data_IF_728793454426
#
_entry.id   IF_728793454426
#
_cell.length_a   1.000
_cell.length_b   1.000
_cell.length_c   1.000
_cell.angle_alpha   90.00
_cell.angle_beta   90.00
_cell.angle_gamma   90.00
#
_symmetry.space_group_name_H-M   'P 1'
#
loop_
_entity.id
_entity.type
_entity.pdbx_description
1 polymer ?
#
# COMPACT_ATOMS: atom_id res chain seq x y z
N UNK A 1 6.95 36.97 -16.65
CA UNK A 1 6.67 35.75 -17.26
C UNK A 1 7.23 34.51 -16.81
N UNK A 2 6.91 33.73 -16.17
CA UNK A 2 7.17 32.58 -15.91
C UNK A 2 6.27 31.72 -16.86
N UNK A 3 6.95 31.38 -17.71
CA UNK A 3 5.88 30.06 -18.89
C UNK A 3 6.21 28.95 -17.87
N UNK A 4 4.43 28.29 -17.44
CA UNK A 4 4.70 27.11 -17.59
C UNK A 4 5.06 26.04 -17.83
N UNK A 5 5.58 25.21 -17.39
CA UNK A 5 6.08 23.77 -17.86
C UNK A 5 4.85 23.18 -18.63
N UNK A 6 5.08 22.75 -20.10
CA UNK A 6 3.72 21.82 -20.99
C UNK A 6 3.61 20.46 -19.97
N UNK A 7 2.91 20.44 -20.20
CA UNK A 7 2.07 19.58 -18.96
C UNK A 7 2.79 17.98 -20.05
N UNK A 8 3.38 17.18 -19.03
CA UNK A 8 4.34 16.21 -19.48
C UNK A 8 3.27 14.83 -20.05
N UNK A 9 2.93 14.55 -20.91
CA UNK A 9 2.91 13.18 -21.54
C UNK A 9 2.75 12.19 -20.41
N UNK A 10 2.01 11.56 -19.25
CA UNK A 10 2.31 10.44 -18.89
C UNK A 10 2.81 9.48 -19.44
N UNK A 11 4.13 8.78 -18.80
CA UNK A 11 5.06 7.77 -19.99
C UNK A 11 3.70 6.26 -19.44
N UNK A 12 3.93 5.38 -20.05
CA UNK A 12 3.10 3.98 -20.18
C UNK A 12 3.37 3.33 -18.83
N UNK A 13 2.28 2.59 -18.13
CA UNK A 13 3.00 1.96 -16.72
C UNK A 13 3.05 0.75 -16.92
N UNK A 14 4.06 0.51 -16.28
CA UNK A 14 5.11 -0.78 -15.74
C UNK A 14 3.71 -2.24 -15.65
N UNK A 15 3.05 -1.94 -14.52
CA UNK A 15 1.99 -2.58 -14.25
C UNK A 15 0.52 -1.75 -13.65
N UNK A 16 -0.32 -2.61 -13.72
CA UNK A 16 -1.51 -1.90 -13.05
C UNK A 16 -2.53 -2.69 -12.28
N UNK A 17 -2.19 -2.25 -10.68
CA UNK A 17 -3.21 -3.32 -9.64
C UNK A 17 -4.50 -2.48 -9.76
N UNK A 18 -5.31 -3.21 -9.63
CA UNK A 18 -7.02 -2.51 -9.11
C UNK A 18 -7.81 -3.12 -8.17
N UNK A 19 -8.17 -2.46 -7.00
CA UNK A 19 -9.27 -2.83 -5.98
C UNK A 19 -10.02 -2.09 -6.28
N UNK A 20 -10.71 -2.69 -5.44
CA UNK A 20 -12.08 -1.88 -5.01
C UNK A 20 -13.12 -2.63 -3.88
N UNK A 21 -13.12 -0.88 -2.58
CA UNK A 21 -13.90 -1.12 -1.61
C UNK A 21 -14.73 -0.68 -1.97
N UNK A 22 -15.80 -1.50 -1.16
CA UNK A 22 -17.16 -1.98 -0.40
C UNK A 22 -17.71 -1.65 0.84
N UNK A 23 -17.93 -0.56 1.20
CA UNK A 23 -19.12 -0.11 2.34
C UNK A 23 -17.19 0.41 3.46
N UNK A 24 -15.96 1.00 2.79
CA UNK A 24 -15.30 1.73 3.77
C UNK A 24 -14.51 0.63 4.54
N UNK A 25 -15.01 1.49 5.84
CA UNK A 25 -13.97 0.06 6.92
C UNK A 25 -15.09 -0.77 7.62
N UNK A 26 -16.18 -1.09 7.13
CA UNK A 26 -17.45 -2.10 7.34
C UNK A 26 -17.85 -3.04 6.66
N UNK A 27 -17.05 -3.03 5.28
CA UNK A 27 -17.05 -3.80 3.84
C UNK A 27 -16.18 -4.99 3.87
N UNK A 28 -16.02 -4.39 2.76
CA UNK A 28 -14.62 -5.34 2.33
C UNK A 28 -14.09 -4.56 0.93
N UNK A 29 -12.13 -5.25 0.86
CA UNK A 29 -11.37 -4.54 -0.54
C UNK A 29 -11.81 -5.89 -1.83
N UNK A 30 -11.80 -5.81 -2.85
CA UNK A 30 -11.92 -7.08 -3.74
C UNK A 30 -10.73 -6.66 -4.63
N UNK A 31 -9.85 -7.35 -4.85
CA UNK A 31 -8.62 -7.51 -5.43
C UNK A 31 -8.85 -7.78 -6.70
N UNK A 32 -9.07 -7.20 -7.99
CA UNK A 32 -9.37 -7.22 -9.38
C UNK A 32 -7.89 -8.15 -9.99
N UNK A 33 -8.20 -8.89 -10.91
CA UNK A 33 -6.80 -9.85 -11.56
C UNK A 33 -6.11 -10.51 -10.86
N UNK A 34 -6.14 -10.77 -9.53
CA UNK A 34 -5.54 -11.66 -8.88
C UNK A 34 -5.76 -13.26 -8.70
N UNK A 35 -4.56 -14.16 -9.61
CA UNK A 35 -4.36 -15.26 -9.30
C UNK A 35 -4.69 -16.10 -8.06
N UNK A 36 -5.72 -16.76 -8.09
CA UNK A 36 -6.30 -17.54 -6.78
C UNK A 36 -4.86 -17.53 -5.95
N UNK A 37 -5.10 -16.76 -4.90
CA UNK A 37 -3.89 -16.89 -3.27
C UNK A 37 -5.17 -17.54 -2.29
N UNK A 38 -5.06 -18.43 -2.10
CA UNK A 38 -5.64 -19.08 -0.79
C UNK A 38 -4.78 -18.40 0.62
N UNK A 39 -5.50 -17.31 0.52
CA UNK A 39 -5.06 -16.74 2.34
C UNK A 39 -5.67 -17.76 2.95
N UNK A 40 -5.33 -18.68 3.56
CA UNK A 40 -6.01 -19.28 4.77
C UNK A 40 -6.59 -18.94 5.75
N UNK A 41 -6.68 -17.12 5.94
CA UNK A 41 -7.50 -16.44 6.49
C UNK A 41 -8.93 -16.91 6.42
N UNK A 42 -9.73 -17.39 7.79
CA UNK A 42 -10.93 -17.76 7.70
C UNK A 42 -12.00 -16.22 7.08
N UNK A 43 -12.13 -16.47 6.11
CA UNK A 43 -12.80 -15.50 5.45
C UNK A 43 -14.55 -15.76 5.92
N UNK A 44 -15.49 -15.70 6.54
CA UNK A 44 -16.78 -15.58 6.34
C UNK A 44 -16.94 -15.69 4.66
N UNK A 45 -17.64 -16.42 4.23
CA UNK A 45 -18.49 -15.96 2.77
C UNK A 45 -18.83 -15.04 2.49
N UNK A 46 -18.64 -14.59 1.78
CA UNK A 46 -19.43 -13.23 1.19
C UNK A 46 -20.80 -13.83 0.85
N UNK A 47 -21.60 -14.91 1.06
CA UNK A 47 -22.86 -15.36 0.87
C UNK A 47 -24.16 -15.06 1.66
N UNK A 48 -23.66 -14.10 2.49
CA UNK A 48 -24.58 -13.86 3.29
C UNK A 48 -24.63 -11.68 2.91
N UNK A 49 -24.75 -12.29 2.47
CA UNK A 49 -25.28 -10.45 1.15
C UNK A 49 -26.16 -10.80 0.16
N UNK A 50 -27.19 -10.75 0.72
CA UNK A 50 -28.38 -10.77 0.03
C UNK A 50 -28.32 -9.85 -1.10
N UNK A 51 -28.93 -10.90 -2.64
CA UNK A 51 -29.10 -10.61 -3.84
C UNK A 51 -28.78 -8.88 -4.78
N UNK A 52 -28.05 -9.62 -5.36
CA UNK A 52 -27.92 -8.08 -6.69
C UNK A 52 -27.72 -9.08 -7.75
N UNK A 53 -28.50 -9.92 -8.35
CA UNK A 53 -27.88 -10.55 -10.30
C UNK A 53 -26.98 -9.79 -11.15
N UNK A 54 -25.95 -10.70 -11.50
CA UNK A 54 -25.18 -10.40 -12.37
C UNK A 54 -23.93 -10.86 -12.56
N UNK A 55 -23.91 -12.58 -13.20
CA UNK A 55 -22.82 -12.95 -13.35
C UNK A 55 -22.41 -13.17 -14.45
N UNK A 56 -20.94 -12.00 -14.52
CA UNK A 56 -20.01 -12.29 -14.94
C UNK A 56 -18.29 -12.64 -14.27
N UNK A 57 -17.91 -13.93 -14.08
CA UNK A 57 -16.79 -14.05 -14.18
C UNK A 57 -16.65 -15.09 -12.91
N UNK A 58 -16.46 -15.53 -12.82
CA UNK A 58 -15.76 -16.25 -12.15
C UNK A 58 -14.24 -16.76 -12.33
N UNK A 59 -13.89 -15.46 -11.33
CA UNK A 59 -12.26 -14.96 -11.61
C UNK A 59 -12.08 -14.62 -10.03
N UNK A 60 -10.77 -15.49 -10.03
CA UNK A 60 -10.05 -15.36 -8.66
C UNK A 60 -10.25 -14.53 -7.57
N UNK A 61 -11.31 -13.20 -7.20
CA UNK A 61 -10.67 -12.24 -7.26
C UNK A 61 -10.51 -12.63 -5.11
N UNK A 62 -9.09 -12.11 -4.92
CA UNK A 62 -9.16 -11.70 -3.18
C UNK A 62 -9.87 -11.15 -2.78
N UNK A 63 -10.65 -11.47 -1.39
CA UNK A 63 -11.55 -10.30 -0.78
C UNK A 63 -10.64 -10.02 0.63
N UNK A 64 -10.42 -8.99 0.91
CA UNK A 64 -10.28 -8.85 2.19
C UNK A 64 -11.31 -8.02 2.98
N UNK A 65 -11.55 -8.34 4.13
CA UNK A 65 -12.64 -7.93 5.17
C UNK A 65 -12.17 -6.31 5.61
N UNK A 66 -12.72 -5.63 5.89
CA UNK A 66 -12.32 -4.16 6.03
C UNK A 66 -12.95 -3.83 7.36
N UNK A 67 -12.24 -3.06 9.00
CA UNK A 67 -12.69 -2.98 9.68
C UNK A 67 -12.02 -1.52 10.85
N UNK A 68 -12.57 -0.92 10.80
CA UNK A 68 -12.34 0.62 11.74
C UNK A 68 -11.14 0.53 12.66
N UNK A 69 -10.78 1.10 13.13
CA UNK A 69 -9.87 1.39 13.78
C UNK A 69 -9.18 0.69 15.26
N UNK A 70 -10.96 0.02 15.38
CA UNK A 70 -10.67 -0.16 17.34
C UNK A 70 -10.33 -1.60 17.29
N UNK A 71 -9.42 -1.82 18.18
CA UNK A 71 -8.99 -3.03 18.69
C UNK A 71 -9.79 -4.13 18.21
N UNK A 72 -11.02 -4.03 18.61
CA UNK A 72 -12.10 -4.95 18.50
C UNK A 72 -12.91 -5.49 17.24
N UNK A 73 -12.43 -4.64 16.68
CA UNK A 73 -13.07 -4.51 14.98
C UNK A 73 -12.57 -5.66 13.66
N UNK A 74 -13.19 -6.72 13.28
CA UNK A 74 -12.87 -7.73 12.81
C UNK A 74 -12.36 -7.05 11.16
N UNK A 75 -11.61 -7.70 10.53
CA UNK A 75 -10.88 -7.12 8.96
C UNK A 75 -9.78 -6.45 9.06
N UNK A 76 -9.42 -5.78 8.27
CA UNK A 76 -8.05 -4.75 7.66
C UNK A 76 -8.58 -3.28 7.86
N UNK A 77 -7.70 -2.90 8.67
CA UNK A 77 -8.35 -1.28 8.35
C UNK A 77 -6.58 -0.15 7.37
N UNK A 78 -7.44 0.88 6.79
CA UNK A 78 -6.66 1.60 6.34
C UNK A 78 -5.26 1.69 6.80
N UNK A 79 -4.97 1.96 7.77
CA UNK A 79 -3.64 1.75 8.29
C UNK A 79 -2.71 0.81 7.97
N UNK A 80 -3.25 -0.54 8.36
CA UNK A 80 -2.66 -1.52 8.18
C UNK A 80 -2.23 -1.51 5.95
N UNK A 81 -3.26 -1.37 5.39
CA UNK A 81 -2.83 -1.31 4.10
C UNK A 81 -2.16 -0.56 3.65
N UNK A 82 -2.07 0.67 3.94
CA UNK A 82 -0.70 1.72 3.94
C UNK A 82 0.84 1.26 4.43
N UNK A 83 0.79 0.09 5.93
CA UNK A 83 1.61 -0.39 6.25
C UNK A 83 2.59 -1.18 5.66
N UNK A 84 1.66 -2.26 5.26
CA UNK A 84 1.69 -3.46 4.18
C UNK A 84 2.06 -2.91 2.77
N UNK A 85 1.72 -1.49 1.88
CA UNK A 85 2.00 -1.84 0.41
C UNK A 85 3.28 -0.85 1.09
N UNK A 86 3.86 0.19 2.26
CA UNK A 86 4.77 0.88 1.88
C UNK A 86 6.03 0.11 2.82
N UNK A 87 5.83 -1.08 3.60
CA UNK A 87 7.13 -2.41 3.87
C UNK A 87 7.49 -3.08 2.85
N UNK A 88 6.85 -3.90 2.27
CA UNK A 88 6.65 -4.48 0.88
C UNK A 88 8.03 -3.52 -0.35
N UNK A 89 7.09 -2.35 -0.20
CA UNK A 89 7.72 -1.71 -1.39
C UNK A 89 9.07 -1.43 -1.20
N UNK A 90 9.47 -1.06 0.08
CA UNK A 90 10.63 -0.37 0.59
C UNK A 90 11.76 -1.56 0.93
N UNK A 91 10.96 -2.51 1.56
CA UNK A 91 11.92 -3.95 1.69
C UNK A 91 12.10 -4.29 0.18
N UNK A 92 11.31 -4.73 -0.68
CA UNK A 92 12.38 -4.43 -2.22
C UNK A 92 12.81 -4.13 -2.55
N UNK A 93 13.08 -2.51 -2.18
CA UNK A 93 13.73 -1.41 -2.74
C UNK A 93 15.10 -1.48 -2.12
N UNK A 94 14.86 -1.93 -1.14
CA UNK A 94 16.32 -2.21 -0.07
C UNK A 94 16.93 -3.41 -0.75
N UNK A 95 16.22 -4.64 -0.82
CA UNK A 95 16.78 -6.09 -1.61
C UNK A 95 17.86 -5.24 -2.93
N UNK A 96 17.17 -4.51 -3.53
CA UNK A 96 17.68 -3.88 -4.98
C UNK A 96 18.99 -3.30 -4.63
N UNK A 97 18.87 -2.12 -3.74
CA UNK A 97 20.09 -1.58 -3.07
C UNK A 97 21.25 -2.33 -2.83
N UNK A 98 20.48 -3.38 -2.20
CA UNK A 98 21.94 -4.53 -1.42
C UNK A 98 22.74 -5.40 -2.56
N UNK A 99 21.69 -5.80 -3.48
CA UNK A 99 22.20 -6.70 -4.59
C UNK A 99 22.80 -5.41 -5.66
N UNK A 100 22.94 -3.95 -5.80
CA UNK A 100 23.80 -3.10 -6.55
C UNK A 100 24.99 -3.20 -5.89
N UNK A 101 25.28 -3.19 -4.79
CA UNK A 101 26.71 -3.08 -3.65
C UNK A 101 27.02 -4.35 -3.86
N UNK A 102 26.67 -5.49 -4.29
CA UNK A 102 27.24 -7.06 -4.03
C UNK A 102 26.52 -7.58 -2.34
N UNK A 103 26.02 -6.92 -1.81
CA UNK A 103 26.03 -7.35 -0.34
C UNK A 103 24.42 -8.40 -0.27
N UNK A 104 25.11 -9.44 0.01
CA UNK A 104 23.89 -10.60 0.43
C UNK A 104 23.52 -10.29 2.30
N UNK A 105 22.75 -9.48 2.10
CA UNK A 105 22.58 -9.49 3.80
C UNK A 105 21.01 -9.55 4.33
N UNK A 106 20.55 -10.74 5.04
CA UNK A 106 18.92 -10.80 5.53
C UNK A 106 18.41 -9.15 5.88
N UNK A 107 17.73 -9.32 5.19
CA UNK A 107 16.70 -7.47 6.24
C UNK A 107 15.45 -7.57 5.90
N UNK A 108 14.64 -6.91 6.82
CA UNK A 108 13.63 -6.60 7.14
C UNK A 108 13.24 -5.15 7.20
N UNK A 109 11.15 -4.86 6.84
CA UNK A 109 11.47 -3.47 7.06
C UNK A 109 9.87 -3.72 7.86
N UNK A 110 9.80 -3.40 8.97
CA UNK A 110 8.67 -3.19 9.67
C UNK A 110 8.07 -1.81 9.36
N UNK A 111 6.72 -1.51 9.19
CA UNK A 111 6.33 -0.05 9.36
C UNK A 111 5.05 -0.21 10.07
N UNK A 112 4.71 0.97 11.13
CA UNK A 112 4.02 1.13 11.68
C UNK A 112 3.05 2.68 10.95
N UNK A 113 1.71 2.42 10.84
CA UNK A 113 1.21 4.02 10.92
C UNK A 113 -0.12 4.45 11.78
N UNK A 114 0.06 5.56 12.50
CA UNK A 114 -0.75 5.71 13.77
C UNK A 114 -1.78 6.69 12.76
N UNK A 115 -2.64 6.60 13.20
CA UNK A 115 -4.39 7.72 13.22
C UNK A 115 -3.72 8.73 14.20
N UNK A 116 -3.66 10.00 13.60
CA UNK A 116 -4.05 11.01 15.48
C UNK A 116 -4.65 12.36 14.85
N UNK A 117 -5.25 12.62 15.68
CA UNK A 117 -6.05 14.41 15.19
C UNK A 117 -5.18 15.20 14.81
N UNK A 118 -5.34 16.30 13.48
CA UNK A 118 -4.79 17.06 12.80
C UNK A 118 -5.01 18.35 13.83
N UNK A 119 -3.99 19.01 14.36
CA UNK A 119 -4.08 20.38 14.96
C UNK A 119 -4.63 21.25 13.94
N UNK A 120 -4.50 21.28 12.43
CA UNK A 120 -5.71 22.31 11.57
C UNK A 120 -7.53 21.78 11.81
N UNK A 121 -7.46 20.82 12.13
CA UNK A 121 -8.87 19.85 12.41
C UNK A 121 -8.81 18.48 11.58
N UNK A 122 -9.34 18.19 11.71
CA UNK A 122 -9.91 16.44 11.03
C UNK A 122 -8.76 15.23 11.39
N UNK A 123 -8.15 14.66 10.66
CA UNK A 123 -7.51 13.60 10.68
C UNK A 123 -6.14 13.01 10.30
N UNK A 124 -4.98 12.56 10.61
CA UNK A 124 -4.01 12.67 9.60
C UNK A 124 -3.34 10.91 9.95
N UNK A 125 -2.49 10.62 8.88
CA UNK A 125 -1.62 9.70 9.29
C UNK A 125 -0.18 9.89 9.89
N UNK A 126 0.29 9.05 10.59
CA UNK A 126 1.55 9.51 11.20
C UNK A 126 2.54 8.21 10.63
N UNK A 127 3.08 7.69 9.58
CA UNK A 127 3.48 6.67 9.54
C UNK A 127 5.04 6.81 9.61
N UNK A 128 5.61 5.67 10.66
CA UNK A 128 7.16 4.86 10.50
C UNK A 128 7.60 4.14 9.94
N UNK A 129 8.79 3.63 8.92
CA UNK A 129 9.75 2.68 8.90
C UNK A 129 10.30 2.41 9.55
N UNK A 130 10.78 0.99 10.12
CA UNK A 130 12.07 0.61 10.85
C UNK A 130 12.98 -0.59 9.70
N UNK A 131 13.70 -0.30 9.30
CA UNK A 131 14.69 -0.80 8.38
C UNK A 131 15.85 -1.34 9.04
N UNK A 132 15.91 -2.92 9.07
CA UNK A 132 17.26 -3.76 10.20
C UNK A 132 17.57 -4.63 8.36
N UNK A 133 18.56 -4.77 8.96
CA UNK A 133 20.00 -5.15 7.86
C UNK A 133 21.44 -5.74 9.17
N UNK A 134 20.94 -7.52 8.84
CA UNK A 134 21.84 -8.40 9.42
C UNK A 134 23.28 -8.49 9.31
N UNK A 135 23.65 -8.31 10.31
CA UNK A 135 25.45 -8.37 10.77
C UNK A 135 25.75 -7.43 9.73
N UNK A 136 25.46 -5.99 9.73
CA UNK A 136 26.09 -4.67 9.26
C UNK A 136 26.21 -3.30 9.77
N UNK A 137 26.94 -2.89 9.55
CA UNK A 137 27.99 -1.67 10.76
C UNK A 137 26.38 -0.15 10.46
N UNK A 138 26.28 -0.07 11.86
CA UNK A 138 24.68 0.85 11.90
C UNK A 138 24.69 2.00 10.88
N UNK A 139 26.10 3.00 10.77
CA UNK A 139 26.46 4.21 10.29
C UNK A 139 26.11 3.68 7.92
N UNK A 140 26.66 2.57 7.98
CA UNK A 140 26.48 1.60 5.85
C UNK A 140 24.88 1.00 6.31
N UNK A 141 23.95 0.90 7.31
CA UNK A 141 22.91 0.26 7.07
C UNK A 141 21.76 1.26 7.02
N UNK A 142 22.48 2.70 7.82
CA UNK A 142 21.56 3.78 7.85
C UNK A 142 22.04 4.23 5.93
N UNK A 143 22.89 4.07 5.56
CA UNK A 143 22.97 4.86 4.47
C UNK A 143 22.57 3.95 3.24
N UNK A 144 22.58 2.80 3.50
CA UNK A 144 21.44 1.65 2.34
C UNK A 144 20.04 2.07 2.61
N UNK A 145 19.62 2.26 4.10
CA UNK A 145 18.40 2.73 3.89
C UNK A 145 17.42 3.75 3.82
N UNK A 146 18.67 4.69 3.54
CA UNK A 146 18.72 6.32 3.32
C UNK A 146 18.33 6.26 1.38
N UNK A 147 19.08 5.46 0.66
CA UNK A 147 19.04 4.97 -0.54
C UNK A 147 18.04 4.37 -0.97
N UNK A 148 17.51 2.92 -0.50
CA UNK A 148 16.40 2.82 -0.35
C UNK A 148 14.84 3.73 -0.29
N UNK A 149 15.10 4.22 0.57
CA UNK A 149 13.66 5.19 1.23
C UNK A 149 13.77 6.21 -0.22
N UNK A 150 14.93 7.20 -0.77
CA UNK A 150 14.48 8.12 -1.47
C UNK A 150 14.35 6.95 -3.07
N UNK A 151 14.69 6.34 -3.37
CA UNK A 151 14.10 5.59 -4.64
C UNK A 151 12.37 4.69 -4.67
N UNK A 152 12.65 4.27 -3.19
CA UNK A 152 10.86 3.81 -3.06
C UNK A 152 9.83 4.26 -3.55
N UNK A 153 8.94 3.57 -4.78
CA UNK A 153 7.92 4.58 -4.95
C UNK A 153 6.69 4.68 -3.63
N UNK A 154 6.59 4.16 -2.84
CA UNK A 154 5.65 4.22 -1.29
C UNK A 154 6.27 5.60 -0.89
N UNK A 155 7.62 5.39 -0.88
CA UNK A 155 8.64 6.44 0.10
C UNK A 155 8.00 7.69 -0.90
N UNK A 156 8.22 7.80 -2.37
CA UNK A 156 7.73 9.01 -2.71
C UNK A 156 6.83 9.77 -2.54
N UNK A 157 5.53 8.97 -2.81
CA UNK A 157 4.37 9.05 -2.69
C UNK A 157 4.19 10.03 -1.13
N UNK A 158 4.58 9.37 -0.03
CA UNK A 158 4.27 10.19 1.23
C UNK A 158 5.26 10.85 1.69
N UNK A 159 6.27 11.45 0.91
CA UNK A 159 6.90 12.79 0.82
C UNK A 159 6.66 13.62 -0.06
N UNK A 160 5.65 13.43 -1.04
CA UNK A 160 5.19 14.24 -2.08
C UNK A 160 5.56 14.16 -2.91
N UNK A 161 6.95 13.60 -3.41
CA UNK A 161 7.22 13.67 -4.87
C UNK A 161 6.61 12.96 -5.94
N UNK A 162 5.80 12.28 -5.40
CA UNK A 162 5.20 11.46 -6.39
C UNK A 162 3.61 12.24 -6.87
N UNK A 163 3.31 11.94 -7.98
CA UNK A 163 1.66 12.96 -8.40
C UNK A 163 0.53 11.51 -7.80
N UNK A 164 -0.53 12.15 -7.28
CA UNK A 164 -1.54 11.09 -7.26
C UNK A 164 -2.77 11.98 -7.87
N UNK A 165 -3.23 11.31 -8.81
CA UNK A 165 -4.76 11.62 -9.58
C UNK A 165 -6.13 10.99 -8.83
N UNK A 166 -6.84 11.67 -9.06
CA UNK A 166 -8.57 11.21 -7.88
C UNK A 166 -9.40 11.63 -9.46
N UNK A 167 -9.82 10.18 -9.65
CA UNK A 167 -10.86 10.81 -10.64
C UNK A 167 -12.24 10.41 -9.99
N UNK A 168 -12.88 11.44 -10.01
CA UNK A 168 -14.81 11.00 -9.54
C UNK A 168 -15.79 10.42 -10.35
N UNK A 169 -16.31 9.13 -10.48
CA UNK A 169 -16.99 8.40 -11.61
C UNK A 169 -18.23 8.23 -10.75
N UNK A 170 -19.30 8.75 -11.23
CA UNK A 170 -20.73 8.62 -10.85
C UNK A 170 -21.53 7.57 -11.71
N UNK A 171 -22.31 6.84 -11.25
CA UNK A 171 -23.06 5.82 -11.97
C UNK A 171 -24.19 6.42 -11.86
N UNK A 172 -25.35 6.65 -13.12
CA UNK A 172 -26.62 6.77 -13.17
C UNK A 172 -27.44 5.92 -12.86
#
# INVERSE_FOLDING_TARGET
MTTDPAPQTPSRPLYTARVQNLAGTAGQVRVRDSSAVELGLTTRRADEADGADGADGADGAIVLPTGGPRPSASGFNPEQFLAMAWSTCLGETLRVVLAEQHLEHESSVSVEVELHRDPAGGIRFVPRALVHIDSLAPERARELAAAAHARCPVSKLLDGQGAADVELVVER
#
